data_IF_996403608189
#
_entry.id   IF_996403608189
#
_cell.length_a   1.000
_cell.length_b   1.000
_cell.length_c   1.000
_cell.angle_alpha   90.00
_cell.angle_beta   90.00
_cell.angle_gamma   90.00
#
_symmetry.space_group_name_H-M   'P 1'
#
loop_
_entity.id
_entity.type
_entity.pdbx_description
1 polymer ?
#
# COMPACT_ATOMS: atom_id res chain seq x y z
N UNK A 1 30.61 8.15 -36.44
CA UNK A 1 29.49 7.66 -36.62
C UNK A 1 28.50 8.53 -37.91
N UNK A 2 27.81 7.92 -38.56
CA UNK A 2 27.09 8.15 -39.57
C UNK A 2 25.54 8.86 -39.75
N UNK A 3 24.89 9.44 -40.24
CA UNK A 3 23.32 10.63 -40.57
C UNK A 3 23.01 8.97 -40.28
N UNK A 4 22.73 7.94 -41.47
CA UNK A 4 22.01 6.57 -41.52
C UNK A 4 22.08 6.28 -39.76
N UNK A 5 22.86 5.95 -38.95
CA UNK A 5 23.70 5.12 -38.01
C UNK A 5 22.91 5.69 -36.67
N UNK A 6 23.22 7.38 -36.90
CA UNK A 6 22.52 7.98 -35.79
C UNK A 6 21.04 7.93 -35.94
N UNK A 7 20.63 7.98 -36.59
CA UNK A 7 19.03 7.93 -36.75
C UNK A 7 18.36 6.57 -36.41
N UNK A 8 19.23 5.65 -36.76
CA UNK A 8 18.36 4.37 -36.12
C UNK A 8 19.07 3.89 -34.77
N UNK A 9 19.66 4.14 -34.29
CA UNK A 9 20.13 4.81 -32.52
C UNK A 9 18.56 5.81 -32.25
N UNK A 10 18.66 6.39 -32.21
CA UNK A 10 17.25 7.83 -32.22
C UNK A 10 16.00 6.96 -31.71
N UNK A 11 15.44 6.14 -33.51
CA UNK A 11 14.41 5.38 -33.41
C UNK A 11 14.40 4.12 -32.26
N UNK A 12 15.63 3.75 -32.29
CA UNK A 12 15.38 2.67 -31.05
C UNK A 12 15.81 2.87 -29.73
N UNK A 13 16.13 4.20 -29.64
CA UNK A 13 15.74 4.79 -27.94
C UNK A 13 14.73 4.96 -27.51
N UNK A 14 14.23 5.90 -28.51
CA UNK A 14 12.72 6.74 -28.57
C UNK A 14 11.71 5.44 -29.14
N UNK A 15 12.31 3.91 -29.30
CA UNK A 15 10.96 3.16 -29.63
C UNK A 15 9.86 3.11 -28.41
N UNK A 16 8.63 3.08 -28.84
CA UNK A 16 7.45 3.06 -28.27
C UNK A 16 6.76 4.59 -27.87
N UNK A 17 7.34 5.55 -28.12
CA UNK A 17 6.54 7.35 -28.51
C UNK A 17 5.56 7.26 -29.49
N UNK A 18 5.01 8.18 -29.04
CA UNK A 18 3.80 8.69 -29.83
C UNK A 18 4.66 8.91 -31.26
N UNK A 19 3.90 8.34 -32.13
CA UNK A 19 4.59 8.09 -33.56
C UNK A 19 4.80 9.92 -34.43
N UNK A 20 3.64 10.54 -33.96
CA UNK A 20 4.23 11.88 -34.20
C UNK A 20 5.16 12.88 -33.71
N UNK A 21 5.16 12.72 -32.15
CA UNK A 21 5.99 13.15 -31.60
C UNK A 21 7.52 12.61 -32.30
N UNK A 22 7.48 10.92 -32.14
CA UNK A 22 8.47 10.72 -32.69
C UNK A 22 9.15 11.40 -34.28
N UNK A 23 8.05 11.40 -34.57
CA UNK A 23 8.04 12.22 -36.20
C UNK A 23 8.34 13.27 -36.37
N UNK A 24 8.05 14.26 -35.12
CA UNK A 24 8.64 15.85 -35.51
C UNK A 24 9.94 15.88 -34.45
N UNK A 25 10.58 14.85 -33.64
CA UNK A 25 12.07 15.34 -33.32
C UNK A 25 12.76 14.64 -34.21
N UNK A 26 12.47 13.63 -35.17
CA UNK A 26 13.07 13.01 -36.15
C UNK A 26 13.33 14.50 -37.10
N UNK A 27 12.20 14.92 -37.21
CA UNK A 27 12.48 15.92 -38.11
C UNK A 27 13.39 17.13 -38.06
N UNK A 28 13.32 17.65 -36.97
CA UNK A 28 13.94 18.62 -36.07
C UNK A 28 15.58 18.34 -36.42
N UNK A 29 15.97 16.89 -35.89
CA UNK A 29 17.31 16.33 -35.93
C UNK A 29 17.67 16.54 -37.64
N UNK A 30 17.02 15.95 -38.62
CA UNK A 30 17.23 16.18 -39.80
C UNK A 30 17.13 17.40 -40.50
N UNK A 31 16.54 18.52 -40.00
CA UNK A 31 16.78 19.85 -40.01
C UNK A 31 18.11 20.10 -39.58
N UNK A 32 18.66 19.88 -38.63
CA UNK A 32 19.89 19.85 -37.60
C UNK A 32 21.07 19.42 -38.79
N UNK A 33 21.30 18.03 -39.30
CA UNK A 33 22.15 17.46 -39.98
C UNK A 33 22.12 18.22 -41.59
N UNK A 34 20.36 19.12 -42.17
CA UNK A 34 20.56 19.25 -43.32
C UNK A 34 21.01 21.18 -43.01
N UNK A 35 21.59 21.67 -42.12
CA UNK A 35 21.88 23.32 -41.88
C UNK A 35 23.12 23.03 -41.65
N UNK A 36 23.74 21.64 -40.70
CA UNK A 36 25.50 21.42 -40.87
C UNK A 36 26.31 21.12 -41.97
N UNK A 37 25.14 20.58 -42.38
CA UNK A 37 25.98 20.17 -43.88
C UNK A 37 25.88 21.31 -45.06
N UNK A 38 25.03 21.98 -45.04
CA UNK A 38 24.95 23.29 -45.89
C UNK A 38 25.84 24.34 -45.48
N UNK A 39 26.52 24.27 -43.82
CA UNK A 39 27.58 25.38 -43.75
C UNK A 39 28.97 24.55 -43.66
N UNK A 40 29.00 23.19 -44.56
CA UNK A 40 29.84 22.51 -44.68
C UNK A 40 30.92 21.50 -43.61
N UNK A 41 29.63 21.19 -42.89
CA UNK A 41 30.44 20.24 -42.22
C UNK A 41 29.87 19.03 -42.46
N UNK A 42 30.89 17.54 -41.63
CA UNK A 42 30.81 16.36 -42.39
C UNK A 42 29.56 15.55 -41.22
N UNK A 43 29.08 14.89 -41.96
CA UNK A 43 28.12 14.00 -40.77
C UNK A 43 28.74 13.49 -39.30
N UNK A 44 29.60 13.34 -39.93
CA UNK A 44 30.32 12.37 -38.59
C UNK A 44 30.56 13.64 -37.65
N UNK A 45 31.02 15.25 -37.76
CA UNK A 45 31.45 16.17 -37.21
C UNK A 45 29.69 16.99 -36.48
N UNK A 46 28.54 16.39 -37.49
CA UNK A 46 27.22 17.19 -36.77
C UNK A 46 26.72 15.69 -35.84
N UNK A 47 27.09 14.35 -36.05
CA UNK A 47 27.13 13.35 -34.91
C UNK A 47 28.03 13.63 -33.83
N UNK A 48 28.85 14.23 -33.50
CA UNK A 48 29.49 14.84 -32.35
C UNK A 48 29.43 15.74 -32.03
N UNK A 49 28.72 16.58 -32.34
CA UNK A 49 28.32 18.15 -31.93
C UNK A 49 26.54 17.93 -31.32
N UNK A 50 26.04 16.76 -31.47
CA UNK A 50 24.75 16.40 -30.98
C UNK A 50 25.01 15.45 -29.71
N UNK A 51 25.99 14.68 -29.63
CA UNK A 51 26.33 13.84 -28.37
C UNK A 51 25.66 12.47 -28.49
N UNK A 52 25.07 12.19 -27.39
CA UNK A 52 25.26 10.69 -27.26
C UNK A 52 23.63 10.41 -27.37
N UNK A 53 22.90 9.69 -28.30
CA UNK A 53 21.81 9.37 -28.68
C UNK A 53 20.26 9.15 -27.21
N UNK A 54 21.15 8.26 -26.17
CA UNK A 54 21.27 8.14 -24.98
C UNK A 54 20.77 9.02 -24.28
N UNK A 55 21.94 10.47 -23.98
CA UNK A 55 21.82 11.60 -23.30
C UNK A 55 20.73 12.48 -23.86
N UNK A 56 20.21 12.59 -25.14
CA UNK A 56 19.49 13.37 -25.92
C UNK A 56 17.74 12.56 -25.21
N UNK A 57 18.07 11.06 -25.68
CA UNK A 57 16.70 10.61 -24.92
C UNK A 57 16.52 11.52 -23.08
N UNK A 58 17.34 10.97 -22.82
CA UNK A 58 17.34 11.31 -20.84
C UNK A 58 17.16 12.91 -21.21
N UNK A 59 17.67 13.67 -21.64
CA UNK A 59 16.91 15.08 -21.16
C UNK A 59 15.68 15.48 -22.08
N UNK A 60 15.76 15.10 -23.13
CA UNK A 60 13.85 14.58 -23.94
C UNK A 60 12.93 14.79 -22.76
N UNK A 61 13.42 13.32 -21.80
CA UNK A 61 12.57 12.72 -21.17
C UNK A 61 12.23 13.56 -19.70
N UNK A 62 13.72 14.34 -19.31
CA UNK A 62 13.48 14.77 -18.21
C UNK A 62 12.11 16.13 -18.52
N UNK A 63 12.48 16.83 -19.48
CA UNK A 63 11.86 17.77 -20.00
C UNK A 63 10.29 17.26 -20.04
N UNK A 64 10.26 15.99 -20.74
CA UNK A 64 8.83 15.68 -20.68
C UNK A 64 8.29 14.45 -20.23
N UNK A 65 8.14 14.19 -18.99
CA UNK A 65 7.81 13.47 -18.17
C UNK A 65 6.66 12.29 -18.54
N UNK A 66 6.12 12.60 -19.36
CA UNK A 66 4.60 12.50 -20.12
C UNK A 66 4.74 11.69 -21.79
N UNK A 67 6.01 12.01 -22.27
CA UNK A 67 6.21 11.11 -23.89
C UNK A 67 6.66 10.23 -24.42
N UNK A 68 6.73 9.26 -23.12
CA UNK A 68 6.25 7.76 -23.49
C UNK A 68 5.17 7.50 -23.02
N UNK A 69 4.28 7.67 -24.04
CA UNK A 69 2.66 7.20 -24.00
C UNK A 69 3.01 6.02 -24.91
N UNK A 70 3.07 4.87 -24.37
CA UNK A 70 3.57 2.97 -25.25
C UNK A 70 1.67 3.34 -25.99
N UNK A 71 1.73 4.12 -27.01
CA UNK A 71 0.46 3.56 -28.04
C UNK A 71 0.09 2.25 -27.84
N UNK A 72 -1.00 1.66 -27.87
CA UNK A 72 -1.52 -0.09 -27.45
C UNK A 72 -1.65 -0.51 -29.05
N UNK A 73 -1.24 0.10 -29.70
CA UNK A 73 -1.10 -0.63 -31.29
C UNK A 73 -0.25 -1.71 -31.50
N UNK A 74 -0.51 -3.05 -31.19
CA UNK A 74 0.08 -4.10 -32.37
C UNK A 74 -0.01 -5.33 -31.65
N UNK A 75 -0.88 -6.29 -32.74
CA UNK A 75 -1.06 -7.90 -32.73
C UNK A 75 0.09 -8.51 -31.92
N UNK A 76 -0.11 -9.47 -31.24
CA UNK A 76 -0.36 -10.72 -31.04
C UNK A 76 -1.84 -11.67 -31.08
N UNK A 77 -1.57 -12.20 -31.83
CA UNK A 77 -3.27 -13.54 -31.94
C UNK A 77 -2.75 -14.74 -30.38
N UNK A 78 -3.88 -15.19 -30.05
CA UNK A 78 -3.83 -15.90 -29.70
C UNK A 78 -3.95 -15.54 -27.89
N UNK A 79 -4.81 -15.54 -27.17
CA UNK A 79 -4.88 -15.18 -25.66
C UNK A 79 -6.49 -16.06 -25.69
N UNK A 80 -7.29 -17.01 -24.54
CA UNK A 80 -8.08 -17.28 -24.67
C UNK A 80 -8.77 -16.17 -23.62
N UNK A 81 -10.61 -15.76 -24.18
CA UNK A 81 -11.19 -14.78 -23.84
C UNK A 81 -11.63 -14.69 -21.93
N UNK A 82 -10.46 -14.04 -22.09
CA UNK A 82 -10.41 -13.44 -20.85
C UNK A 82 -9.83 -12.40 -20.12
N UNK A 83 -8.48 -11.78 -20.79
CA UNK A 83 -7.33 -10.63 -20.62
C UNK A 83 -7.48 -9.77 -21.94
N UNK A 84 -7.95 -8.46 -21.87
CA UNK A 84 -8.24 -7.02 -22.78
C UNK A 84 -6.64 -7.21 -22.86
N UNK A 85 -5.95 -6.54 -21.47
CA UNK A 85 -4.88 -6.06 -22.01
C UNK A 85 -4.01 -7.13 -20.90
N UNK A 86 -2.89 -7.50 -21.50
CA UNK A 86 -1.73 -7.88 -20.85
C UNK A 86 -0.34 -7.55 -21.39
N UNK A 87 0.69 -7.07 -20.67
CA UNK A 87 2.08 -6.88 -21.55
C UNK A 87 2.93 -6.90 -20.37
N UNK A 88 3.98 -7.19 -20.56
CA UNK A 88 5.01 -7.07 -19.73
C UNK A 88 5.92 -6.10 -19.96
N UNK A 89 6.61 -5.07 -18.89
CA UNK A 89 7.73 -4.05 -18.89
C UNK A 89 8.94 -4.79 -18.34
N UNK A 90 10.21 -4.75 -18.67
CA UNK A 90 11.17 -4.96 -18.46
C UNK A 90 11.82 -3.63 -17.69
N UNK A 91 13.09 -4.13 -17.04
CA UNK A 91 14.09 -3.29 -16.28
C UNK A 91 12.82 -1.98 -15.20
N UNK A 92 11.51 -2.19 -15.35
CA UNK A 92 10.66 -1.70 -13.79
C UNK A 92 11.36 -2.04 -12.56
N UNK A 93 11.58 -1.09 -11.74
CA UNK A 93 12.01 -1.17 -10.17
C UNK A 93 10.50 -0.14 -9.66
N UNK A 94 9.82 0.66 -10.11
CA UNK A 94 9.14 1.62 -9.42
C UNK A 94 7.98 1.14 -10.35
N UNK A 95 6.70 1.34 -9.41
CA UNK A 95 4.73 1.07 -9.90
C UNK A 95 4.50 2.11 -8.95
N UNK A 96 3.75 3.36 -9.69
CA UNK A 96 3.20 4.11 -9.47
C UNK A 96 1.38 3.99 -10.09
N UNK A 97 0.36 3.88 -8.98
CA UNK A 97 -0.72 3.85 -9.68
C UNK A 97 -1.52 4.51 -9.02
N UNK A 98 -2.06 4.96 -10.16
CA UNK A 98 -3.55 6.65 -9.33
C UNK A 98 -4.67 5.86 -9.83
N UNK A 99 -5.60 5.56 -9.35
CA UNK A 99 -6.60 4.99 -9.42
C UNK A 99 -7.69 5.29 -9.07
N UNK A 100 -9.54 5.62 -9.43
CA UNK A 100 -10.31 6.12 -9.01
C UNK A 100 -11.38 4.73 -8.47
N UNK A 101 -11.77 4.39 -9.61
CA UNK A 101 -12.05 3.29 -9.11
C UNK A 101 -11.95 1.46 -9.81
N UNK A 102 -11.13 1.48 -10.13
CA UNK A 102 -10.82 -0.02 -9.63
C UNK A 102 -10.26 -0.83 -8.61
N UNK A 103 -10.51 -2.13 -8.86
CA UNK A 103 -9.73 -2.93 -8.15
C UNK A 103 -8.69 -2.96 -8.88
N UNK A 104 -8.16 -3.21 -7.21
CA UNK A 104 -6.06 -3.42 -7.74
C UNK A 104 -5.81 -4.81 -7.08
N UNK A 105 -5.20 -5.45 -7.49
CA UNK A 105 -4.54 -7.16 -7.38
C UNK A 105 -2.62 -7.01 -7.61
N UNK A 106 -2.37 -6.92 -6.63
CA UNK A 106 -1.03 -6.60 -6.28
C UNK A 106 0.13 -8.24 -6.40
N UNK A 107 0.53 -9.04 -6.75
CA UNK A 107 1.40 -10.05 -7.06
C UNK A 107 2.81 -10.40 -7.26
N UNK A 108 3.00 -11.17 -6.72
CA UNK A 108 4.95 -12.13 -7.35
C UNK A 108 4.83 -12.22 -8.70
N UNK A 109 5.47 -11.89 -9.54
CA UNK A 109 5.37 -12.17 -10.84
C UNK A 109 6.36 -13.54 -11.11
N UNK A 110 6.23 -13.94 -12.08
CA UNK A 110 6.93 -15.36 -12.23
C UNK A 110 7.99 -15.54 -13.30
N UNK A 111 8.69 -14.49 -13.48
CA UNK A 111 9.35 -13.44 -14.31
C UNK A 111 9.78 -12.27 -13.75
N UNK A 112 11.06 -11.84 -14.42
CA UNK A 112 12.01 -10.59 -13.58
C UNK A 112 11.86 -9.51 -14.49
N UNK A 113 10.14 -9.43 -15.10
CA UNK A 113 9.71 -8.56 -15.60
C UNK A 113 8.12 -7.91 -14.92
N UNK A 114 7.71 -6.72 -14.94
CA UNK A 114 6.43 -6.16 -14.61
C UNK A 114 5.28 -6.62 -15.58
N UNK A 115 4.35 -7.57 -15.10
CA UNK A 115 3.00 -7.88 -16.07
C UNK A 115 2.12 -6.94 -15.28
N UNK A 116 1.64 -6.65 -16.32
CA UNK A 116 0.25 -5.46 -16.00
C UNK A 116 -1.09 -6.20 -17.02
N UNK A 117 -1.77 -6.65 -16.41
CA UNK A 117 -3.16 -7.23 -17.09
C UNK A 117 -4.79 -6.25 -16.50
N UNK A 118 -5.53 -6.43 -16.84
CA UNK A 118 -6.62 -5.94 -16.70
C UNK A 118 -8.02 -6.58 -16.97
N UNK A 119 -8.31 -6.90 -16.02
CA UNK A 119 -9.67 -7.44 -16.45
C UNK A 119 -11.48 -7.00 -15.67
N UNK A 120 -11.87 -7.77 -16.34
CA UNK A 120 -13.95 -6.85 -15.60
C UNK A 120 -14.52 -6.27 -16.71
N UNK A 121 -15.72 -5.82 -16.88
CA UNK A 121 -16.88 -5.24 -17.71
C UNK A 121 -17.36 -4.36 -18.40
N UNK A 122 -16.06 -3.50 -18.20
CA UNK A 122 -15.76 -2.48 -19.45
C UNK A 122 -14.35 -2.97 -20.12
N UNK A 123 -14.09 -4.35 -20.17
CA UNK A 123 -13.07 -5.10 -20.61
C UNK A 123 -13.18 -5.42 -22.35
N UNK A 124 -14.29 -5.81 -22.70
CA UNK A 124 -14.90 -6.11 -23.86
C UNK A 124 -14.95 -4.89 -24.96
N UNK A 125 -14.38 -3.34 -24.11
CA UNK A 125 -14.07 -2.24 -25.02
C UNK A 125 -13.19 -2.06 -24.60
N UNK A 126 -11.75 -2.33 -25.39
CA UNK A 126 -10.90 -1.92 -25.79
C UNK A 126 -10.42 -0.35 -25.89
N UNK A 127 -11.40 0.65 -26.54
CA UNK A 127 -11.20 2.19 -26.74
C UNK A 127 -11.81 2.50 -25.71
N UNK A 128 -12.46 2.50 -24.94
CA UNK A 128 -13.28 2.54 -23.77
C UNK A 128 -12.24 2.19 -22.34
N UNK A 129 -11.09 1.37 -22.73
CA UNK A 129 -10.30 1.01 -21.57
C UNK A 129 -9.49 2.21 -22.19
N UNK A 130 -8.29 2.25 -22.96
CA UNK A 130 -7.44 3.21 -23.69
C UNK A 130 -8.15 4.95 -23.04
N UNK A 131 -9.05 5.02 -23.22
CA UNK A 131 -9.84 6.65 -22.94
C UNK A 131 -9.90 6.84 -21.20
N UNK A 132 -10.06 5.74 -20.86
CA UNK A 132 -10.01 6.15 -19.21
C UNK A 132 -8.79 5.45 -18.37
N UNK A 133 -7.85 4.77 -19.14
CA UNK A 133 -6.58 4.06 -18.23
C UNK A 133 -5.34 4.49 -19.29
N UNK A 134 -4.99 5.55 -18.43
CA UNK A 134 -3.15 5.93 -19.16
C UNK A 134 -2.26 4.95 -18.30
N UNK A 135 -1.19 4.33 -18.91
CA UNK A 135 0.09 3.55 -18.66
C UNK A 135 1.12 4.23 -19.08
N UNK A 136 2.00 4.17 -18.62
CA UNK A 136 3.37 4.85 -19.17
C UNK A 136 4.89 4.37 -18.45
N UNK A 137 5.64 4.19 -19.50
CA UNK A 137 6.88 3.12 -18.74
C UNK A 137 8.07 4.38 -18.83
N UNK A 138 8.71 4.75 -17.74
CA UNK A 138 10.06 5.25 -18.24
C UNK A 138 10.86 5.47 -16.57
N UNK A 139 12.37 5.21 -17.13
CA UNK A 139 13.28 5.22 -16.42
C UNK A 139 13.11 4.42 -15.25
N UNK A 140 12.36 3.31 -15.12
CA UNK A 140 12.63 2.02 -14.47
C UNK A 140 11.29 2.05 -13.42
N UNK A 141 10.28 3.19 -14.03
CA UNK A 141 9.05 3.16 -13.66
C UNK A 141 7.77 2.86 -14.03
N UNK A 142 6.85 2.39 -13.54
CA UNK A 142 5.71 2.15 -14.77
C UNK A 142 4.27 3.32 -13.73
N UNK A 143 3.91 3.73 -14.37
CA UNK A 143 2.87 4.60 -14.08
C UNK A 143 1.64 4.03 -14.94
N UNK A 144 0.58 4.37 -13.60
CA UNK A 144 -0.72 3.66 -14.08
C UNK A 144 -1.56 4.82 -13.81
N UNK A 145 -2.53 5.09 -14.74
CA UNK A 145 -3.66 6.34 -14.38
C UNK A 145 -4.71 5.83 -14.76
N UNK A 146 -5.47 6.31 -13.87
CA UNK A 146 -6.87 5.80 -14.20
C UNK A 146 -8.04 7.39 -14.13
N UNK A 147 -8.59 7.58 -15.45
CA UNK A 147 -9.06 8.98 -15.49
C UNK A 147 -10.53 8.74 -15.51
N UNK A 148 -11.13 9.60 -14.61
CA UNK A 148 -12.97 9.34 -14.32
C UNK A 148 -13.37 10.15 -15.12
N UNK A 149 -13.95 9.80 -16.49
CA UNK A 149 -14.58 10.06 -17.27
C UNK A 149 -16.13 10.82 -16.97
N UNK A 150 -16.27 12.39 -16.74
CA UNK A 150 -17.63 12.73 -16.34
C UNK A 150 -18.84 12.17 -17.73
N UNK A 151 -19.44 11.65 -17.02
CA UNK A 151 -20.56 10.79 -18.05
C UNK A 151 -21.34 9.38 -18.01
N UNK A 152 -19.88 8.61 -17.23
CA UNK A 152 -20.29 7.21 -17.49
C UNK A 152 -20.10 6.76 -15.73
N UNK A 153 -21.36 7.43 -15.22
CA UNK A 153 -22.33 6.52 -13.87
C UNK A 153 -23.23 5.71 -14.33
N UNK A 154 -22.82 4.64 -14.77
CA UNK A 154 -23.55 3.44 -14.39
C UNK A 154 -24.43 3.38 -13.19
N UNK A 155 -25.30 4.15 -12.91
CA UNK A 155 -25.75 4.34 -11.47
C UNK A 155 -26.31 2.91 -10.93
N UNK A 156 -25.62 2.48 -10.26
CA UNK A 156 -26.31 0.89 -9.44
C UNK A 156 -27.16 1.08 -8.88
N UNK A 157 -28.30 2.55 -8.93
CA UNK A 157 -29.37 2.88 -8.36
C UNK A 157 -30.23 2.35 -8.58
N UNK A 158 -30.19 2.24 -10.35
CA UNK A 158 -31.45 2.22 -11.46
C UNK A 158 -31.75 0.20 -11.67
N UNK A 159 -30.70 -0.76 -11.48
CA UNK A 159 -31.09 -2.26 -11.33
C UNK A 159 -31.53 -2.55 -10.15
N UNK A 160 -31.71 -1.58 -9.17
CA UNK A 160 -32.89 -2.38 -7.90
C UNK A 160 -34.23 -1.51 -7.90
N UNK A 161 -34.50 -0.70 -8.52
CA UNK A 161 -35.86 0.01 -8.89
C UNK A 161 -36.68 -1.20 -10.00
N UNK A 162 -36.26 -1.87 -11.00
CA UNK A 162 -36.51 -2.61 -11.48
C UNK A 162 -36.64 -3.95 -11.37
N UNK A 163 -37.03 -4.89 -10.26
CA UNK A 163 -36.45 -6.62 -10.28
C UNK A 163 -36.05 -7.46 -11.17
N UNK A 164 -35.25 -6.55 -12.28
CA UNK A 164 -33.86 -7.72 -12.88
C UNK A 164 -32.98 -8.15 -12.07
N UNK A 165 -33.01 -9.23 -12.21
CA UNK A 165 -31.87 -10.32 -11.78
C UNK A 165 -30.63 -10.21 -12.98
N UNK A 166 -30.04 -9.50 -12.86
CA UNK A 166 -29.01 -9.08 -14.03
C UNK A 166 -27.66 -9.46 -13.09
N UNK A 167 -27.17 -10.72 -13.75
CA UNK A 167 -26.58 -11.47 -13.13
C UNK A 167 -25.03 -10.47 -12.37
N UNK A 168 -24.40 -10.92 -11.73
CA UNK A 168 -23.48 -10.42 -10.74
C UNK A 168 -22.11 -9.95 -11.86
N UNK A 169 -22.60 -8.61 -12.81
CA UNK A 169 -21.71 -8.29 -13.32
C UNK A 169 -21.07 -7.00 -12.25
N UNK A 170 -20.09 -7.08 -11.75
CA UNK A 170 -19.25 -5.80 -11.28
C UNK A 170 -19.24 -4.64 -12.60
N UNK A 171 -19.21 -4.09 -12.44
CA UNK A 171 -19.07 -2.85 -13.49
C UNK A 171 -17.69 -1.87 -13.41
N UNK A 172 -17.12 -2.93 -12.84
CA UNK A 172 -16.06 -1.94 -12.45
C UNK A 172 -14.34 -2.93 -13.28
N UNK A 173 -13.26 -2.29 -13.53
CA UNK A 173 -12.28 -3.02 -13.91
C UNK A 173 -11.56 -3.68 -12.87
N UNK A 174 -10.70 -4.48 -12.84
CA UNK A 174 -9.49 -4.94 -12.08
C UNK A 174 -8.10 -5.29 -12.54
N UNK A 175 -7.56 -4.16 -12.21
CA UNK A 175 -6.10 -4.27 -12.71
C UNK A 175 -5.38 -5.07 -11.74
N UNK A 176 -4.83 -5.78 -12.56
CA UNK A 176 -3.38 -6.84 -11.48
C UNK A 176 -2.25 -7.02 -12.24
N UNK A 177 -1.47 -6.29 -11.36
CA UNK A 177 -0.08 -5.72 -11.26
C UNK A 177 0.90 -6.80 -11.03
N UNK A 178 1.52 -7.95 -11.27
CA UNK A 178 2.78 -8.83 -11.01
C UNK A 178 4.26 -8.16 -11.27
N UNK A 179 4.79 -8.15 -9.92
CA UNK A 179 6.03 -7.71 -9.55
C UNK A 179 7.26 -8.31 -9.17
N UNK A 180 8.71 -8.73 -10.08
CA UNK A 180 9.07 -9.36 -9.46
C UNK A 180 9.90 -9.21 -8.20
N UNK A 181 10.42 -10.30 -7.62
CA UNK A 181 10.74 -11.03 -6.48
C UNK A 181 11.33 -9.66 -5.30
N UNK A 182 12.49 -8.85 -6.16
CA UNK A 182 13.52 -7.78 -5.44
C UNK A 182 12.93 -6.72 -6.21
N UNK A 183 12.02 -5.61 -5.80
CA UNK A 183 11.28 -4.48 -6.24
C UNK A 183 11.74 -2.80 -5.21
N UNK A 184 12.09 -2.33 -6.17
CA UNK A 184 12.41 -0.82 -5.10
C UNK A 184 10.73 -0.60 -4.35
N UNK A 185 10.10 0.12 -5.40
CA UNK A 185 8.90 1.06 -4.80
C UNK A 185 7.55 0.48 -5.26
N UNK A 186 7.02 0.40 -4.45
CA UNK A 186 5.13 0.13 -5.09
C UNK A 186 4.22 1.10 -3.78
N UNK A 187 3.67 2.24 -4.84
CA UNK A 187 2.82 3.43 -4.51
C UNK A 187 1.30 3.20 -5.55
N UNK A 188 0.28 2.90 -4.76
CA UNK A 188 -1.23 2.96 -5.22
C UNK A 188 -1.73 4.06 -4.22
N UNK A 189 -2.07 4.70 -5.42
CA UNK A 189 -3.20 5.86 -4.70
C UNK A 189 -4.91 5.35 -5.20
N UNK A 190 -5.51 4.58 -4.38
CA UNK A 190 -7.27 4.71 -5.05
C UNK A 190 -7.72 5.67 -4.60
N UNK A 191 -8.74 5.98 -5.01
CA UNK A 191 -10.20 6.72 -4.97
C UNK A 191 -11.51 5.47 -3.74
N UNK A 192 -11.61 4.82 -4.55
CA UNK A 192 -12.68 3.51 -4.58
C UNK A 192 -12.46 2.46 -5.19
N UNK A 193 -12.67 1.12 -4.51
CA UNK A 193 -12.09 -0.22 -5.50
C UNK A 193 -10.82 -0.59 -4.27
N UNK A 194 -11.41 -1.55 -4.00
CA UNK A 194 -9.97 -2.68 -3.09
C UNK A 194 -8.69 -3.04 -3.34
N UNK A 195 -7.91 -2.70 -2.62
CA UNK A 195 -6.49 -3.06 -2.66
C UNK A 195 -6.09 -4.69 -1.85
N UNK A 196 -5.80 -5.64 -3.01
CA UNK A 196 -5.29 -6.75 -2.56
C UNK A 196 -4.04 -7.16 -3.00
N UNK A 197 -2.86 -7.25 -2.17
CA UNK A 197 -1.39 -7.59 -2.36
C UNK A 197 -1.14 -8.99 -1.76
N UNK A 198 -0.65 -9.57 -2.52
CA UNK A 198 -0.15 -11.04 -2.00
C UNK A 198 1.33 -11.28 -2.49
N UNK A 199 2.40 -11.49 -1.21
CA UNK A 199 4.09 -12.24 -1.55
C UNK A 199 4.79 -11.40 -2.43
N UNK A 200 4.67 -10.22 -1.95
CA UNK A 200 5.39 -9.19 -2.15
C UNK A 200 6.60 -9.23 -1.72
N UNK A 201 7.73 -8.67 -2.27
CA UNK A 201 9.24 -8.37 -1.78
C UNK A 201 9.48 -7.23 -2.33
N UNK A 202 9.35 -6.08 -1.37
CA UNK A 202 10.29 -4.73 -1.90
C UNK A 202 10.92 -3.76 -0.57
N UNK A 203 11.74 -2.58 -1.05
CA UNK A 203 12.27 -1.62 -0.04
C UNK A 203 10.50 -0.85 0.19
N UNK A 204 10.07 -0.61 -0.28
CA UNK A 204 9.19 0.63 0.17
C UNK A 204 7.16 0.18 -0.57
N UNK A 205 6.50 0.33 0.29
CA UNK A 205 5.35 -0.37 -0.17
C UNK A 205 4.36 0.70 0.58
N UNK A 206 3.77 1.70 -0.19
CA UNK A 206 2.71 2.65 0.60
C UNK A 206 1.48 2.59 -0.49
N UNK A 207 0.19 2.68 0.30
CA UNK A 207 -0.91 2.49 -0.43
C UNK A 207 -1.60 3.74 0.62
N UNK A 208 -2.53 4.64 -0.23
CA UNK A 208 -3.33 5.77 -0.05
C UNK A 208 -4.90 5.33 -0.36
N UNK A 209 -5.87 4.53 -0.06
CA UNK A 209 -7.19 4.77 -0.07
C UNK A 209 -8.07 5.62 0.61
N UNK A 210 -9.01 6.31 -0.32
CA UNK A 210 -10.33 6.84 0.14
C UNK A 210 -11.42 6.35 0.63
N UNK A 211 -11.97 5.11 0.06
CA UNK A 211 -12.98 4.23 0.38
C UNK A 211 -12.76 2.69 -0.75
N UNK A 212 -12.87 1.90 0.15
CA UNK A 212 -12.22 0.25 -0.54
C UNK A 212 -11.36 -0.05 0.84
N UNK A 213 -11.42 -1.65 0.85
CA UNK A 213 -10.88 -2.40 1.32
C UNK A 213 -9.20 -2.68 1.15
N UNK A 214 -8.09 -2.54 2.22
CA UNK A 214 -7.00 -2.41 1.88
C UNK A 214 -6.53 -4.44 2.28
N UNK A 215 -5.84 -5.38 1.72
CA UNK A 215 -5.73 -6.53 2.30
C UNK A 215 -4.77 -6.78 1.86
N UNK A 216 -3.25 -6.82 2.65
CA UNK A 216 -1.87 -7.44 2.58
C UNK A 216 -1.58 -8.97 3.15
N UNK A 217 -1.34 -9.58 2.42
CA UNK A 217 -0.81 -10.69 3.15
C UNK A 217 0.69 -11.36 2.58
N UNK A 218 1.31 -11.56 3.09
CA UNK A 218 2.79 -12.22 3.05
C UNK A 218 3.62 -10.99 2.48
N UNK A 219 3.49 -10.16 2.96
CA UNK A 219 4.71 -8.70 2.35
C UNK A 219 5.78 -8.91 2.94
N UNK A 220 6.69 -8.57 2.46
CA UNK A 220 8.23 -8.22 2.82
C UNK A 220 8.70 -7.40 2.48
N UNK A 221 8.89 -6.07 3.51
CA UNK A 221 9.33 -4.83 3.22
C UNK A 221 10.36 -4.31 4.07
N UNK A 222 11.28 -2.85 3.66
CA UNK A 222 11.81 -2.29 4.66
C UNK A 222 10.92 -1.54 5.21
N UNK A 223 9.96 -0.51 4.79
CA UNK A 223 8.96 0.42 5.08
C UNK A 223 7.63 0.02 3.89
N UNK A 224 6.31 0.19 4.92
CA UNK A 224 5.06 -0.55 4.90
C UNK A 224 4.01 0.96 5.27
N UNK A 225 3.31 1.37 4.37
CA UNK A 225 2.28 2.10 4.96
C UNK A 225 0.79 2.02 4.58
N UNK A 226 0.03 2.01 4.91
CA UNK A 226 -1.29 1.87 4.78
C UNK A 226 -2.40 2.73 4.75
N UNK A 227 -2.54 3.84 4.25
CA UNK A 227 -3.35 4.52 4.41
C UNK A 227 -5.12 4.66 3.91
N UNK A 228 -5.96 4.26 4.56
CA UNK A 228 -7.60 4.76 4.46
C UNK A 228 -8.26 5.30 4.99
N UNK A 229 -9.29 6.41 4.39
CA UNK A 229 -9.61 6.97 4.62
C UNK A 229 -11.49 6.55 5.67
N UNK A 230 -11.87 5.81 4.94
CA UNK A 230 -12.93 4.74 4.97
C UNK A 230 -13.43 3.22 5.00
N UNK A 231 -12.08 2.88 4.57
CA UNK A 231 -12.32 1.23 4.33
C UNK A 231 -11.54 0.38 5.34
N UNK A 232 -11.87 -0.38 5.34
CA UNK A 232 -10.96 -1.39 6.41
C UNK A 232 -9.21 -1.72 5.79
N UNK A 233 -8.95 -2.20 6.90
CA UNK A 233 -7.20 -2.27 6.78
C UNK A 233 -6.82 -3.84 7.63
N UNK A 234 -6.60 -4.70 6.27
CA UNK A 234 -6.21 -6.39 6.86
C UNK A 234 -4.46 -6.33 6.56
N UNK A 235 -3.88 -6.64 7.34
CA UNK A 235 -2.44 -7.10 7.18
C UNK A 235 -2.02 -8.43 7.48
N UNK A 236 -1.70 -9.32 7.08
CA UNK A 236 -1.30 -10.59 7.65
C UNK A 236 -0.18 -11.55 6.86
N UNK A 237 1.03 -11.74 8.00
CA UNK A 237 1.79 -12.80 7.51
C UNK A 237 3.11 -11.80 7.00
N UNK A 238 3.05 -10.83 7.77
CA UNK A 238 4.04 -9.99 6.76
C UNK A 238 5.41 -9.43 7.75
N UNK A 239 6.14 -9.08 6.95
CA UNK A 239 7.30 -8.27 7.50
C UNK A 239 7.88 -7.09 7.44
N UNK A 240 8.58 -6.85 8.01
CA UNK A 240 8.46 -4.69 7.59
C UNK A 240 9.62 -4.42 8.83
N UNK A 241 10.42 -3.15 8.70
CA UNK A 241 10.91 -3.13 9.68
C UNK A 241 9.90 -1.65 10.39
N UNK A 242 9.21 -0.83 9.51
CA UNK A 242 8.24 0.27 9.81
C UNK A 242 7.02 -0.18 9.26
N UNK A 243 5.98 -0.65 10.00
CA UNK A 243 4.83 -1.25 9.45
C UNK A 243 3.63 0.36 10.04
N UNK A 244 3.30 0.63 9.32
CA UNK A 244 2.59 2.21 9.29
C UNK A 244 0.78 1.67 9.32
N UNK A 245 -0.07 1.58 9.49
CA UNK A 245 -1.47 1.63 9.21
C UNK A 245 -2.55 2.39 9.90
N UNK A 246 -3.46 3.04 8.87
CA UNK A 246 -3.87 3.84 9.57
C UNK A 246 -5.49 3.92 8.62
N UNK A 247 -6.30 4.17 9.35
CA UNK A 247 -7.62 4.62 8.94
C UNK A 247 -8.62 5.49 9.62
N UNK A 248 -9.26 5.80 9.15
CA UNK A 248 -10.30 7.22 9.43
C UNK A 248 -11.49 6.34 10.30
N UNK A 249 -12.31 5.97 9.26
CA UNK A 249 -13.74 5.01 9.88
C UNK A 249 -13.66 3.81 9.51
N UNK A 250 -12.62 2.86 9.05
CA UNK A 250 -12.55 1.27 9.26
C UNK A 250 -11.83 0.59 10.39
N UNK A 251 -12.19 -0.63 10.23
CA UNK A 251 -11.49 -1.38 11.34
C UNK A 251 -9.79 -1.80 10.73
N UNK A 252 -8.99 -1.92 11.72
CA UNK A 252 -7.66 -2.31 11.40
C UNK A 252 -7.31 -3.49 12.32
N UNK A 253 -6.66 -4.57 11.25
CA UNK A 253 -6.55 -6.07 11.46
C UNK A 253 -5.05 -6.46 11.13
N UNK A 254 -4.15 -6.68 12.32
CA UNK A 254 -2.83 -6.63 12.00
C UNK A 254 -2.74 -8.12 12.69
N UNK A 255 -2.28 -9.46 11.94
CA UNK A 255 -2.32 -10.61 12.58
C UNK A 255 -1.08 -11.45 11.80
N UNK A 256 -0.40 -12.31 12.30
CA UNK A 256 1.04 -12.64 12.35
C UNK A 256 2.37 -12.05 11.48
N UNK A 257 2.27 -10.64 12.23
CA UNK A 257 3.40 -9.69 11.47
C UNK A 257 4.74 -9.23 12.31
N UNK A 258 5.40 -9.32 11.67
CA UNK A 258 6.93 -8.98 12.51
C UNK A 258 7.14 -7.85 11.77
N UNK A 259 7.86 -6.31 12.97
CA UNK A 259 8.43 -5.33 12.97
C UNK A 259 9.57 -4.88 13.78
N UNK A 260 9.99 -3.85 13.56
CA UNK A 260 10.82 -3.30 14.43
C UNK A 260 10.08 -2.29 14.85
N UNK A 261 9.30 -1.57 14.41
CA UNK A 261 8.12 -0.49 14.58
C UNK A 261 6.83 -0.86 14.22
N UNK A 262 5.87 -0.76 14.80
CA UNK A 262 4.49 -1.25 14.41
C UNK A 262 3.37 -0.36 15.05
N UNK A 263 2.80 0.35 13.95
CA UNK A 263 2.23 1.39 14.45
C UNK A 263 0.75 0.98 13.76
N UNK A 264 -0.80 1.00 14.26
CA UNK A 264 -2.18 0.56 14.09
C UNK A 264 -2.91 1.25 14.95
N UNK A 265 -3.84 2.33 13.97
CA UNK A 265 -4.49 3.20 14.11
C UNK A 265 -5.73 3.15 13.79
N UNK A 266 -7.02 3.80 14.15
CA UNK A 266 -7.82 3.63 13.90
C UNK A 266 -9.28 4.89 14.53
N UNK A 267 -9.35 5.88 13.67
CA UNK A 267 -10.49 7.38 14.26
C UNK A 267 -11.64 6.47 14.96
N UNK A 268 -12.49 5.57 14.32
CA UNK A 268 -13.74 5.23 14.77
C UNK A 268 -14.21 3.82 14.64
N UNK A 269 -12.97 2.81 14.08
CA UNK A 269 -13.07 1.64 14.26
C UNK A 269 -12.52 1.04 15.33
N UNK A 270 -12.44 -0.53 15.04
CA UNK A 270 -11.67 -1.30 15.52
C UNK A 270 -9.94 -1.71 15.68
N UNK A 271 -9.46 -1.68 16.53
CA UNK A 271 -8.00 -1.93 15.90
C UNK A 271 -7.78 -3.66 16.77
N UNK A 272 -7.29 -4.30 16.01
CA UNK A 272 -6.77 -5.93 16.67
C UNK A 272 -5.60 -6.08 15.89
N UNK A 273 -4.87 -6.11 16.77
CA UNK A 273 -3.36 -6.81 16.77
C UNK A 273 -3.17 -8.00 17.41
N UNK A 274 -2.91 -9.25 16.51
CA UNK A 274 -2.84 -10.16 17.22
C UNK A 274 -1.75 -11.67 16.90
N UNK A 275 -0.72 -12.19 18.11
CA UNK A 275 0.44 -12.66 17.07
C UNK A 275 1.36 -12.01 16.60
N UNK A 276 1.57 -10.83 16.92
CA UNK A 276 2.57 -10.20 15.84
C UNK A 276 3.95 -9.43 16.78
N UNK A 277 4.61 -9.75 16.46
CA UNK A 277 6.08 -9.21 16.91
C UNK A 277 6.97 -7.79 16.86
N UNK A 278 7.22 -7.05 17.53
CA UNK A 278 7.72 -5.26 17.45
C UNK A 278 8.04 -5.41 18.42
N UNK A 279 9.72 -4.49 18.24
CA UNK A 279 10.45 -4.09 19.17
C UNK A 279 9.99 -2.52 20.18
N UNK A 280 9.06 -1.93 19.23
CA UNK A 280 7.64 -0.97 19.45
C UNK A 280 6.45 -0.86 18.52
N UNK A 281 5.25 -1.31 19.65
CA UNK A 281 4.04 -1.45 18.97
C UNK A 281 3.43 -0.45 19.76
N UNK A 282 2.34 0.14 18.76
CA UNK A 282 1.56 1.15 19.35
C UNK A 282 0.31 0.84 18.55
N UNK A 283 -0.98 1.23 19.56
CA UNK A 283 -2.14 0.67 19.14
C UNK A 283 -2.96 1.97 19.70
N UNK A 284 -3.93 2.40 18.43
CA UNK A 284 -4.41 3.51 19.08
C UNK A 284 -5.88 3.45 18.17
N UNK A 285 -7.16 3.94 18.88
CA UNK A 285 -8.36 4.05 18.30
C UNK A 285 -8.54 5.43 18.93
N UNK A 286 -9.56 5.97 18.82
CA UNK A 286 -10.48 7.19 18.96
C UNK A 286 -12.00 6.77 19.55
N UNK A 287 -12.60 6.00 19.17
CA UNK A 287 -13.68 5.41 19.60
C UNK A 287 -14.21 4.43 18.99
N UNK A 288 -13.17 3.30 18.80
CA UNK A 288 -13.48 2.04 18.54
C UNK A 288 -12.77 0.81 19.69
N UNK A 289 -13.17 0.28 19.76
CA UNK A 289 -12.14 -1.23 20.92
C UNK A 289 -10.52 -1.79 20.28
N UNK A 290 -9.96 -1.78 21.34
CA UNK A 290 -8.62 -2.36 21.05
C UNK A 290 -8.25 -3.57 21.59
N UNK A 291 -7.96 -4.39 20.80
CA UNK A 291 -7.60 -5.90 21.26
C UNK A 291 -6.42 -6.38 20.75
N UNK A 292 -5.28 -6.49 21.46
CA UNK A 292 -4.13 -5.82 21.29
C UNK A 292 -3.06 -7.52 21.78
N UNK A 293 -2.21 -8.14 21.85
CA UNK A 293 -1.20 -9.42 22.28
C UNK A 293 -0.21 -8.72 22.05
N UNK A 294 0.74 -7.96 22.96
CA UNK A 294 1.82 -8.44 23.48
C UNK A 294 2.54 -9.03 24.39
N UNK A 295 3.22 -9.73 22.84
CA UNK A 295 4.25 -10.82 23.89
C UNK A 295 5.52 -11.29 23.49
N UNK A 296 6.93 -10.80 24.46
CA UNK A 296 7.53 -10.27 23.81
C UNK A 296 7.96 -9.58 23.23
N UNK A 297 7.63 -8.17 23.13
CA UNK A 297 7.60 -6.88 22.56
C UNK A 297 8.03 -5.92 23.00
N UNK A 298 9.34 -5.21 23.25
CA UNK A 298 9.85 -4.75 24.17
C UNK A 298 8.71 -3.47 24.96
N UNK A 299 8.37 -2.63 24.20
CA UNK A 299 7.90 -1.50 24.34
C UNK A 299 6.10 -1.39 23.84
N UNK A 300 5.22 -1.90 24.10
CA UNK A 300 3.57 -1.35 23.97
C UNK A 300 2.66 -0.64 24.54
N UNK A 301 1.97 0.29 23.44
CA UNK A 301 1.34 0.71 24.05
C UNK A 301 -0.03 0.83 23.39
N UNK A 302 -1.20 0.74 24.18
CA UNK A 302 -2.55 0.82 23.49
C UNK A 302 -3.68 1.80 24.56
N UNK A 303 -4.11 2.38 23.39
CA UNK A 303 -4.44 3.91 24.05
C UNK A 303 -6.29 3.75 22.98
N UNK A 304 -7.23 3.93 23.80
CA UNK A 304 -8.78 4.39 23.06
C UNK A 304 -8.73 5.54 24.01
N UNK A 305 -9.46 6.30 23.20
CA UNK A 305 -10.61 7.32 24.08
C UNK A 305 -11.65 6.91 24.16
N UNK A 306 -12.77 6.30 23.60
CA UNK A 306 -14.05 5.87 24.01
C UNK A 306 -14.45 4.37 23.73
N UNK A 307 -13.58 3.83 23.48
CA UNK A 307 -13.55 2.47 23.41
C UNK A 307 -12.95 1.72 24.60
N UNK A 308 -13.41 0.03 24.59
CA UNK A 308 -12.65 -0.88 25.50
C UNK A 308 -11.11 -1.33 25.11
N UNK A 309 -10.43 -1.32 26.27
CA UNK A 309 -8.58 -1.95 25.85
C UNK A 309 -8.59 -3.36 26.17
N UNK A 310 -8.54 -4.60 25.59
CA UNK A 310 -8.21 -6.05 25.57
C UNK A 310 -7.14 -6.18 25.09
N UNK A 311 -6.28 -6.31 25.91
CA UNK A 311 -4.46 -6.08 26.16
C UNK A 311 -4.15 -7.67 26.89
N UNK A 312 -3.56 -8.84 26.04
CA UNK A 312 -2.65 -10.06 26.75
C UNK A 312 -1.12 -9.53 26.45
N UNK A 313 -0.72 -9.99 28.07
CA UNK A 313 0.58 -9.25 27.84
C UNK A 313 1.63 -10.74 28.20
N UNK A 314 2.84 -10.94 27.62
CA UNK A 314 3.43 -11.97 28.20
C UNK A 314 4.26 -11.62 28.31
N UNK A 315 5.76 -12.20 28.69
CA UNK A 315 6.89 -11.71 29.42
C UNK A 315 7.76 -10.82 28.39
N UNK A 316 9.07 -9.97 29.23
CA UNK A 316 9.39 -9.12 28.81
C UNK A 316 9.05 -7.81 28.13
N UNK A 317 7.63 -7.40 28.63
CA UNK A 317 7.24 -6.56 28.27
C UNK A 317 7.12 -5.07 29.11
N UNK A 318 7.64 -4.31 28.55
CA UNK A 318 6.77 -2.85 29.09
C UNK A 318 5.65 -2.04 28.37
N UNK A 319 4.44 -2.69 28.76
CA UNK A 319 3.09 -1.53 28.73
C UNK A 319 2.44 -0.75 28.97
N UNK A 320 1.81 -0.14 27.99
CA UNK A 320 1.04 1.26 28.49
C UNK A 320 -0.10 0.97 28.26
N UNK A 321 -1.37 0.77 28.54
CA UNK A 321 -2.58 0.36 28.77
C UNK A 321 -3.69 1.67 28.93
N UNK A 322 -4.84 2.87 28.07
CA UNK A 322 -4.98 3.62 28.56
C UNK A 322 -6.65 3.78 27.88
N UNK A 323 -7.81 4.25 28.56
CA UNK A 323 -8.44 4.50 28.21
C UNK A 323 -9.05 5.88 28.86
N UNK A 324 -9.93 6.61 28.16
CA UNK A 324 -10.74 7.88 28.63
C UNK A 324 -12.20 7.44 29.55
N UNK A 325 -12.76 6.43 28.63
CA UNK A 325 -14.41 6.25 29.05
C UNK A 325 -14.43 5.02 28.93
N UNK A 326 -13.48 3.84 28.31
CA UNK A 326 -13.83 2.17 28.06
C UNK A 326 -13.10 1.90 29.23
N UNK A 327 -13.43 0.63 29.76
CA UNK A 327 -12.68 -0.58 30.42
C UNK A 327 -11.45 -0.53 29.85
N UNK A 328 -10.59 -1.39 31.16
CA UNK A 328 -8.84 -1.41 30.91
C UNK A 328 -9.12 -3.26 30.80
N UNK A 329 -8.78 -4.14 30.27
CA UNK A 329 -9.07 -5.34 30.59
C UNK A 329 -7.67 -6.15 30.16
N UNK A 330 -6.63 -6.53 31.65
CA UNK A 330 -5.55 -7.11 30.73
C UNK A 330 -5.41 -8.19 31.47
N UNK A 331 -4.83 -9.16 30.01
CA UNK A 331 -4.77 -10.91 30.87
C UNK A 331 -3.00 -11.15 30.82
N UNK A 332 -3.02 -11.07 31.97
CA UNK A 332 -1.37 -11.82 31.74
C UNK A 332 -0.97 -12.74 31.56
N UNK A 333 -0.05 -13.64 30.58
CA UNK A 333 0.54 -14.43 30.76
C UNK A 333 1.49 -15.02 30.31
N UNK A 334 2.55 -14.01 31.53
CA UNK A 334 3.71 -14.49 31.61
C UNK A 334 4.32 -15.30 32.86
N UNK A 335 4.91 -15.91 32.99
CA UNK A 335 5.59 -16.82 33.77
C UNK A 335 6.11 -16.29 34.60
N UNK A 336 7.17 -15.14 34.85
CA UNK A 336 8.16 -14.59 35.69
C UNK A 336 7.68 -13.81 36.91
N UNK A 337 7.21 -12.79 36.80
CA UNK A 337 6.37 -12.15 37.18
C UNK A 337 6.27 -10.42 36.72
N UNK A 338 5.01 -9.99 37.23
CA UNK A 338 4.75 -8.61 36.88
C UNK A 338 4.87 -7.16 37.54
N UNK A 339 5.40 -5.91 37.25
CA UNK A 339 5.23 -5.09 37.86
C UNK A 339 4.06 -4.09 37.42
N UNK A 340 2.70 -3.72 39.06
CA UNK A 340 1.75 -2.93 38.02
C UNK A 340 1.52 -1.68 38.66
N UNK A 341 1.23 -1.00 37.80
CA UNK A 341 0.13 0.20 38.35
C UNK A 341 -0.66 0.94 37.61
N UNK A 342 -1.95 0.44 38.21
CA UNK A 342 -2.81 1.07 38.12
C UNK A 342 -4.14 2.18 38.52
N UNK A 343 -4.83 2.64 37.70
CA UNK A 343 -5.39 4.11 38.09
C UNK A 343 -6.84 3.83 37.47
N UNK A 344 -7.78 4.14 38.05
CA UNK A 344 -9.11 4.48 37.71
C UNK A 344 -9.75 5.93 38.49
N UNK A 345 -10.31 6.86 38.03
CA UNK A 345 -10.47 8.01 38.90
C UNK A 345 -12.55 7.76 39.24
N UNK A 346 -13.43 7.04 38.17
CA UNK A 346 -14.84 7.07 38.58
C UNK A 346 -14.84 5.58 38.58
N UNK A 347 -14.06 4.68 37.64
CA UNK A 347 -14.53 3.03 38.01
C UNK A 347 -13.70 2.69 39.21
N UNK A 348 -13.78 1.44 38.86
CA UNK A 348 -13.14 0.77 39.77
C UNK A 348 -11.21 -0.43 39.64
N UNK A 349 -10.67 -0.56 40.41
CA UNK A 349 -9.85 -1.28 39.92
C UNK A 349 -9.23 -2.65 40.33
N UNK A 350 -9.67 -3.98 39.55
CA UNK A 350 -9.63 -5.08 40.04
C UNK A 350 -8.18 -5.59 39.24
N UNK A 351 -6.88 -6.50 40.25
CA UNK A 351 -6.08 -7.01 40.12
C UNK A 351 -5.95 -8.63 41.05
N UNK A 352 -6.06 -9.72 40.35
CA UNK A 352 -6.22 -11.22 40.66
C UNK A 352 -5.23 -11.50 39.83
N UNK A 353 -4.04 -11.78 40.23
CA UNK A 353 -3.19 -11.97 39.31
C UNK A 353 -1.64 -12.83 40.43
N UNK A 354 -1.28 -13.77 39.74
CA UNK A 354 0.12 -14.09 40.78
C UNK A 354 -0.10 -13.63 42.03
N UNK A 355 -1.48 -14.36 42.72
CA UNK A 355 -1.07 -14.50 44.31
C UNK A 355 -1.99 -12.87 44.49
N UNK A 356 -1.38 -12.04 44.03
CA UNK A 356 -2.51 -10.08 44.36
C UNK A 356 -3.50 -10.63 44.06
N UNK A 357 -4.25 -10.26 45.53
CA UNK A 357 -5.97 -10.14 45.07
C UNK A 357 -6.29 -8.19 45.97
N UNK A 358 -6.34 -7.75 44.89
CA UNK A 358 -6.37 -6.62 45.50
C UNK A 358 -8.17 -6.28 44.36
N UNK A 359 -9.58 -5.29 44.85
CA UNK A 359 -10.35 -5.46 44.55
C UNK A 359 -11.36 -4.06 44.99
N UNK A 360 -11.97 -3.41 44.11
CA UNK A 360 -12.35 -2.21 44.46
C UNK A 360 -11.75 -0.93 44.60
N UNK A 361 -10.79 -1.19 44.14
CA UNK A 361 -9.94 0.17 44.37
C UNK A 361 -9.64 1.49 43.27
N UNK A 362 -9.17 2.52 44.09
CA UNK A 362 -9.41 3.50 42.68
C UNK A 362 -7.51 3.61 42.36
N UNK A 363 -6.75 2.87 43.07
CA UNK A 363 -5.42 2.74 43.08
C UNK A 363 -4.56 1.84 43.30
N UNK A 364 -4.16 0.37 42.06
CA UNK A 364 -3.61 -0.46 42.83
C UNK A 364 -1.46 -0.39 42.11
N UNK A 365 -0.92 -0.20 43.28
CA UNK A 365 0.28 -0.51 42.67
C UNK A 365 1.17 -1.60 43.63
N UNK A 366 1.32 -2.69 42.71
CA UNK A 366 1.86 -3.96 42.95
C UNK A 366 2.75 -5.02 42.35
N UNK A 367 3.55 -5.85 42.70
CA UNK A 367 4.61 -6.82 42.38
C UNK A 367 4.72 -7.97 42.77
N UNK A 368 4.88 -9.06 41.53
CA UNK A 368 4.37 -10.44 42.11
C UNK A 368 6.33 -10.98 41.27
N UNK A 369 6.55 -12.07 41.67
CA UNK A 369 7.61 -12.76 41.23
C UNK A 369 9.06 -11.89 41.26
N UNK A 370 10.00 -12.19 40.30
CA UNK A 370 10.85 -11.11 40.04
C UNK A 370 10.60 -10.72 38.52
N UNK A 371 9.81 -9.24 38.50
CA UNK A 371 9.38 -9.07 37.44
C UNK A 371 10.47 -8.58 36.02
N UNK A 372 9.93 -9.41 34.92
CA UNK A 372 10.69 -8.88 33.52
C UNK A 372 9.84 -8.20 32.76
N UNK A 373 8.21 -7.93 33.41
CA UNK A 373 7.37 -7.18 32.55
C UNK A 373 6.92 -5.77 33.45
N UNK A 374 6.41 -5.35 32.70
CA UNK A 374 5.54 -3.78 33.52
C UNK A 374 4.10 -3.51 32.83
N UNK A 375 4.00 -2.73 33.52
CA UNK A 375 2.38 -2.69 33.09
C UNK A 375 2.04 -1.60 33.78
N UNK A 376 1.55 0.06 33.05
CA UNK A 376 0.88 1.36 33.22
C UNK A 376 -0.15 0.73 33.19
N UNK A 377 -1.48 1.09 33.71
CA UNK A 377 -3.01 1.24 33.09
C UNK A 377 -3.53 1.93 33.78
N UNK A 378 -4.55 2.66 33.25
CA UNK A 378 -5.38 3.67 33.46
C UNK A 378 -6.59 4.14 32.68
N UNK A 379 -7.51 4.74 33.36
CA UNK A 379 -8.90 5.02 33.04
C UNK A 379 -9.61 6.21 33.64
N UNK A 380 -10.21 7.16 33.16
CA UNK A 380 -10.99 7.77 33.82
C UNK A 380 -12.47 7.64 34.07
N UNK A 381 -13.28 6.91 33.11
CA UNK A 381 -14.50 6.75 33.53
C UNK A 381 -15.11 5.14 33.36
N UNK A 382 -13.79 4.14 33.12
CA UNK A 382 -13.91 2.44 32.84
C UNK A 382 -13.31 1.99 34.14
N UNK A 383 -14.12 0.31 34.41
CA UNK A 383 -12.82 -0.33 35.24
C UNK A 383 -11.16 -0.72 34.53
N UNK A 384 -10.62 -1.11 35.60
CA UNK A 384 -9.82 -1.56 35.07
C UNK A 384 -9.17 -3.34 35.87
N UNK A 385 -9.31 -4.48 35.11
CA UNK A 385 -9.53 -5.44 35.47
C UNK A 385 -7.88 -6.26 34.77
N UNK A 386 -7.31 -6.32 35.60
CA UNK A 386 -6.07 -7.66 35.31
C UNK A 386 -6.26 -9.14 36.31
N UNK A 387 -6.16 -9.83 35.42
CA UNK A 387 -5.69 -11.39 35.50
C UNK A 387 -4.70 -12.00 35.14
N UNK A 388 -4.25 -13.28 35.67
CA UNK A 388 -3.82 -14.36 35.10
C UNK A 388 -4.47 -15.45 34.30
N UNK A 389 -3.72 -16.46 34.12
CA UNK A 389 -4.53 -17.16 32.76
C UNK A 389 -5.25 -18.28 34.20
#
# INVERSE_FOLDING_TARGET
MKKDEFFAQLRTAFAGMDEELLTDIIGDYENHFKEGMENGKSEEEICEELGNVEEIRQAFLDENPAAMTINVNSNSDTVGNSDIYNRFYPGIQRVNAQLTDADIEIKKSSTNDVELSVTGGLADDIEALKETLRVSASVGTLSIQQEKKAGISVSYAASRLFGLKVGKYSAGIVIHIAVPEQFEKIKVKNISGDIVVNDISSERFLVEAVSGDISVDQLNTKQCELNSKSGDIKTNNSSAKTLLIHTGSGDVGVEECQADELFASSISGDVNVIACKADKMDVVSISGDIKAEFDKSAQCRAKSTSGDCKVTIGNQVDAVVSSTSGDVNVRYIGEIGLEMALSSTSGDVSAVCGGINSKGKKKVQERFGEPDSKLKASTISGDIKVRDC
#
